data_IF_065396238502
#
_entry.id   IF_065396238502
#
_cell.length_a   1.000
_cell.length_b   1.000
_cell.length_c   1.000
_cell.angle_alpha   90.00
_cell.angle_beta   90.00
_cell.angle_gamma   90.00
#
_symmetry.space_group_name_H-M   'P 1'
#
loop_
_entity.id
_entity.type
_entity.pdbx_description
1 polymer ?
#
# COMPACT_ATOMS: atom_id res chain seq x y z
N UNK A 1 11.97 -14.98 6.97
CA UNK A 1 12.23 -13.73 6.22
C UNK A 1 11.26 -12.86 6.54
N UNK A 2 10.94 -11.61 6.07
CA UNK A 2 9.95 -10.45 6.28
C UNK A 2 10.51 -9.43 4.78
N UNK A 3 8.77 -9.70 4.05
CA UNK A 3 10.05 -9.01 2.62
C UNK A 3 8.66 -7.73 3.17
N UNK A 4 8.64 -6.65 2.92
CA UNK A 4 7.82 -5.62 2.62
C UNK A 4 7.77 -5.35 1.09
N UNK A 5 6.79 -4.86 0.46
CA UNK A 5 6.53 -4.38 -0.83
C UNK A 5 5.64 -3.47 -0.86
N UNK A 6 6.56 -2.10 -1.23
CA UNK A 6 5.47 -0.93 -1.63
C UNK A 6 5.00 -1.20 -2.95
N UNK A 7 3.67 -0.41 -2.88
CA UNK A 7 2.45 -0.96 -4.14
C UNK A 7 2.02 0.51 -4.03
N UNK A 8 1.54 0.62 -5.73
CA UNK A 8 0.19 1.84 -5.87
C UNK A 8 -0.05 1.08 -7.01
N UNK A 9 -1.57 1.77 -7.88
CA UNK A 9 -2.07 1.28 -8.82
C UNK A 9 -1.15 1.18 -10.01
N UNK A 10 0.12 1.72 -10.25
CA UNK A 10 1.41 1.40 -11.51
C UNK A 10 1.27 0.08 -12.10
N UNK A 11 1.63 0.02 -13.77
CA UNK A 11 1.98 -1.15 -14.39
C UNK A 11 3.09 -2.00 -13.50
N UNK A 12 3.86 -0.87 -12.99
CA UNK A 12 5.36 -1.38 -12.22
C UNK A 12 4.84 -2.27 -11.02
N UNK A 13 3.72 -1.52 -10.43
CA UNK A 13 3.57 -2.23 -8.84
C UNK A 13 2.70 -3.89 -9.37
N UNK A 14 2.31 -3.99 -10.30
CA UNK A 14 1.73 -5.37 -10.79
C UNK A 14 2.77 -5.90 -11.43
N UNK A 15 3.81 -5.32 -11.79
CA UNK A 15 4.80 -6.46 -12.37
C UNK A 15 5.78 -6.94 -11.33
N UNK A 16 5.37 -5.80 -10.44
CA UNK A 16 6.16 -6.75 -9.15
C UNK A 16 5.68 -7.55 -8.46
N UNK A 17 4.63 -7.69 -8.33
CA UNK A 17 3.06 -8.63 -7.52
C UNK A 17 3.55 -10.13 -8.60
N UNK A 18 3.83 -10.18 -10.04
CA UNK A 18 3.42 -11.15 -10.59
C UNK A 18 4.64 -12.04 -10.89
N UNK A 19 6.24 -10.97 -10.66
CA UNK A 19 7.24 -11.71 -10.31
C UNK A 19 7.34 -12.24 -8.91
N UNK A 20 6.86 -11.81 -7.51
CA UNK A 20 7.26 -11.90 -6.34
C UNK A 20 5.98 -13.62 -6.05
N UNK A 21 4.90 -13.27 -7.15
CA UNK A 21 3.60 -14.84 -7.19
C UNK A 21 4.68 -15.97 -7.83
N UNK A 22 5.67 -15.80 -9.08
CA UNK A 22 5.97 -16.52 -9.90
C UNK A 22 7.74 -17.33 -9.03
N UNK A 23 8.13 -16.56 -7.85
CA UNK A 23 9.74 -16.70 -7.16
C UNK A 23 9.32 -17.97 -6.37
N UNK A 24 10.56 -18.78 -6.33
CA UNK A 24 10.36 -19.79 -4.84
C UNK A 24 10.94 -19.08 -3.54
N UNK A 25 10.36 -18.79 -2.40
CA UNK A 25 10.27 -18.21 -1.18
C UNK A 25 10.78 -19.42 -0.42
N UNK A 26 11.55 -19.33 0.37
CA UNK A 26 11.42 -19.92 1.81
C UNK A 26 10.15 -20.01 2.70
N UNK A 27 10.08 -21.60 3.15
CA UNK A 27 8.52 -21.78 3.66
C UNK A 27 7.76 -20.72 4.71
N UNK A 28 8.97 -19.97 5.78
CA UNK A 28 8.53 -18.80 6.20
C UNK A 28 8.33 -17.92 6.07
N UNK A 29 8.29 -17.40 4.61
CA UNK A 29 8.82 -15.93 4.59
C UNK A 29 7.07 -15.35 4.80
N UNK A 30 7.49 -14.22 5.39
CA UNK A 30 5.90 -12.98 5.69
C UNK A 30 5.94 -11.55 4.51
N UNK A 31 5.06 -11.65 3.60
CA UNK A 31 5.01 -10.35 2.83
C UNK A 31 4.24 -9.45 3.88
N UNK A 32 4.74 -8.23 4.01
CA UNK A 32 3.74 -6.87 4.31
C UNK A 32 3.25 -6.29 2.96
N UNK A 33 2.67 -6.10 2.19
CA UNK A 33 2.06 -4.94 1.07
C UNK A 33 1.48 -4.30 1.58
N UNK A 34 2.11 -2.83 1.40
CA UNK A 34 1.95 -1.53 1.52
C UNK A 34 1.34 -0.44 0.41
N UNK A 35 0.48 -0.01 0.98
CA UNK A 35 0.24 1.16 -0.25
C UNK A 35 0.01 2.49 0.89
N UNK A 36 0.43 3.41 0.19
CA UNK A 36 0.27 4.76 0.89
C UNK A 36 -0.33 6.03 0.44
N UNK A 37 -1.16 6.23 1.00
CA UNK A 37 -1.82 7.35 0.87
C UNK A 37 -1.47 8.62 0.78
N UNK A 38 -0.87 9.45 -0.10
CA UNK A 38 0.12 10.64 0.10
C UNK A 38 -0.82 11.53 0.50
N UNK A 39 -0.94 12.85 1.85
CA UNK A 39 -1.45 13.92 1.83
C UNK A 39 -1.56 14.69 0.80
N UNK A 40 -2.82 15.23 0.66
CA UNK A 40 -3.21 16.25 -0.24
C UNK A 40 -3.43 17.70 0.15
N UNK A 41 -2.36 18.70 -0.28
CA UNK A 41 -2.05 20.20 0.39
C UNK A 41 -3.06 20.66 -0.77
N UNK A 42 -3.61 21.18 0.70
CA UNK A 42 -5.09 22.47 -0.58
C UNK A 42 -4.79 23.45 0.15
N UNK A 43 -4.79 24.90 -0.39
CA UNK A 43 -4.70 26.08 0.12
C UNK A 43 -6.09 26.37 1.11
N UNK A 44 -5.77 26.55 2.29
CA UNK A 44 -7.59 26.91 2.95
C UNK A 44 -7.66 27.95 3.18
N UNK A 45 -8.30 28.67 3.17
CA UNK A 45 -9.08 30.12 3.36
C UNK A 45 -10.62 29.77 3.40
N UNK A 46 -10.91 28.59 2.85
CA UNK A 46 -12.50 28.72 3.50
C UNK A 46 -12.95 27.51 4.16
N UNK A 47 -13.70 27.54 5.01
CA UNK A 47 -14.23 26.06 5.65
C UNK A 47 -15.77 24.97 5.15
N UNK A 48 -15.56 25.70 4.05
CA UNK A 48 -16.37 24.41 2.64
C UNK A 48 -14.98 23.61 2.38
N UNK A 49 -14.06 24.02 2.16
CA UNK A 49 -12.97 23.31 2.21
C UNK A 49 -12.81 22.15 2.57
N UNK A 50 -12.95 22.64 3.98
CA UNK A 50 -12.57 21.32 4.87
C UNK A 50 -12.96 20.04 5.17
N UNK A 51 -14.41 20.41 4.79
CA UNK A 51 -15.21 18.82 4.57
C UNK A 51 -15.08 17.95 3.31
N UNK A 52 -14.78 18.90 2.48
CA UNK A 52 -14.49 18.57 0.98
C UNK A 52 -12.96 17.75 1.59
N UNK A 53 -12.54 18.17 1.59
CA UNK A 53 -10.69 17.54 1.59
C UNK A 53 -10.73 16.50 2.96
N UNK A 54 -11.61 16.66 4.12
CA UNK A 54 -11.73 14.80 4.60
C UNK A 54 -12.33 14.26 4.26
N UNK A 55 -13.47 14.54 3.06
CA UNK A 55 -14.25 13.30 2.19
C UNK A 55 -12.75 13.06 0.85
N UNK A 56 -12.48 13.60 0.63
CA UNK A 56 -10.97 13.13 -0.77
C UNK A 56 -9.86 12.78 0.19
N UNK A 57 -9.74 13.08 1.67
CA UNK A 57 -8.92 11.93 1.74
C UNK A 57 -9.17 10.53 2.69
N UNK A 58 -10.66 10.85 2.59
CA UNK A 58 -11.17 9.17 3.05
C UNK A 58 -11.57 8.30 2.00
N UNK A 59 -11.60 8.96 1.15
CA UNK A 59 -11.77 8.07 -0.63
C UNK A 59 -10.09 7.69 -0.98
N UNK A 60 -9.61 8.56 -0.45
CA UNK A 60 -7.73 8.25 -0.79
C UNK A 60 -7.69 7.19 -0.17
N UNK A 61 -7.59 7.33 1.33
CA UNK A 61 -7.36 5.90 1.84
C UNK A 61 -7.91 4.64 1.91
N UNK A 62 -9.70 4.70 1.29
CA UNK A 62 -9.98 3.50 1.01
C UNK A 62 -9.28 3.04 -0.53
N UNK A 63 -9.32 3.94 -1.67
CA UNK A 63 -8.69 3.19 -2.88
C UNK A 63 -7.28 2.91 -2.64
N UNK A 64 -6.29 3.36 -1.44
CA UNK A 64 -5.43 2.99 -1.48
C UNK A 64 -5.26 1.26 -0.86
N UNK A 65 -6.48 1.49 0.46
CA UNK A 65 -6.63 0.29 0.97
C UNK A 65 -7.30 -1.08 0.01
N UNK A 66 -7.64 -0.90 -1.08
CA UNK A 66 -8.60 -1.84 -1.67
C UNK A 66 -7.05 -1.80 -3.19
N UNK A 67 -6.00 -1.30 -3.23
CA UNK A 67 -4.72 -1.65 -3.82
C UNK A 67 -4.90 -3.01 -3.09
N UNK A 68 -4.22 -1.91 -1.86
CA UNK A 68 -3.20 -3.03 -1.39
C UNK A 68 -3.79 -4.49 -0.78
N UNK A 69 -5.52 -4.58 -0.53
CA UNK A 69 -5.91 -5.77 -0.24
C UNK A 69 -5.62 -6.62 -1.66
N UNK A 70 -5.88 -6.01 -2.65
CA UNK A 70 -5.62 -6.65 -3.81
C UNK A 70 -4.42 -7.37 -3.91
N UNK A 71 -3.44 -6.67 -3.70
CA UNK A 71 -2.17 -6.90 -4.52
C UNK A 71 -1.87 -8.29 -2.99
N UNK A 72 -2.07 -8.16 -1.89
CA UNK A 72 -2.44 -9.11 -0.92
C UNK A 72 -2.53 -10.54 -0.80
N UNK A 73 -3.97 -10.13 -2.00
CA UNK A 73 -5.05 -11.44 -2.37
C UNK A 73 -4.23 -12.41 -3.01
N UNK A 74 -3.66 -11.58 -4.51
CA UNK A 74 -3.07 -12.31 -5.24
C UNK A 74 -1.83 -13.05 -4.76
N UNK A 75 -1.33 -12.58 -3.63
CA UNK A 75 0.44 -13.17 -2.97
C UNK A 75 -0.60 -14.20 -2.45
N UNK A 76 -1.74 -14.66 -1.57
CA UNK A 76 -2.18 -15.37 -0.76
C UNK A 76 -2.62 -16.60 -1.92
N UNK A 77 -3.09 -16.41 -2.88
CA UNK A 77 -3.40 -16.92 -3.86
C UNK A 77 -2.62 -17.98 -4.55
N UNK A 78 -1.26 -16.97 -4.91
CA UNK A 78 0.08 -18.25 -5.11
C UNK A 78 0.14 -18.93 -3.97
N UNK A 79 -0.06 -19.06 -2.03
CA UNK A 79 -0.13 -20.03 -1.37
C UNK A 79 1.50 -19.19 -0.62
N UNK A 80 1.36 -17.87 -1.02
CA UNK A 80 1.99 -17.04 0.23
C UNK A 80 1.65 -16.21 1.44
N UNK A 81 2.72 -16.17 2.28
CA UNK A 81 1.57 -15.79 3.74
C UNK A 81 1.60 -14.07 3.58
N UNK A 82 0.47 -13.13 3.53
CA UNK A 82 1.03 -11.83 2.92
C UNK A 82 -0.12 -11.41 4.10
N UNK A 83 0.08 -9.89 4.56
CA UNK A 83 -0.49 -8.67 5.08
C UNK A 83 -0.81 -7.87 3.98
N UNK A 84 -1.85 -6.68 4.04
CA UNK A 84 -2.00 -5.61 3.54
C UNK A 84 -2.36 -4.44 4.69
N UNK A 85 -1.83 -3.51 4.03
CA UNK A 85 -1.79 -2.03 5.19
C UNK A 85 -1.66 -0.84 4.62
N UNK A 86 -2.45 0.00 5.06
CA UNK A 86 -2.19 0.91 4.17
C UNK A 86 -1.79 2.37 5.08
N UNK A 87 -1.09 3.37 4.85
CA UNK A 87 -0.62 4.39 5.85
C UNK A 87 -0.98 5.74 4.59
N UNK A 88 -1.53 6.84 5.67
CA UNK A 88 -1.75 8.08 5.19
C UNK A 88 0.00 8.57 5.81
N UNK A 89 0.60 9.39 4.64
CA UNK A 89 1.49 9.89 4.76
C UNK A 89 2.31 9.72 3.60
N UNK A 90 3.87 10.32 3.59
CA UNK A 90 4.69 10.41 2.51
C UNK A 90 5.33 8.70 2.51
N UNK A 91 4.90 8.38 1.40
CA UNK A 91 5.33 7.25 0.63
C UNK A 91 6.91 6.43 0.90
N UNK A 92 7.80 6.95 1.02
CA UNK A 92 9.30 7.10 1.22
C UNK A 92 9.13 7.00 2.76
N UNK A 93 8.67 7.84 3.67
CA UNK A 93 8.78 7.44 4.89
C UNK A 93 8.28 6.19 5.86
N UNK A 94 7.22 6.19 5.29
CA UNK A 94 6.30 4.90 5.47
C UNK A 94 7.15 3.74 5.22
N UNK A 95 7.66 3.68 4.12
CA UNK A 95 8.70 2.23 3.73
C UNK A 95 9.61 2.30 4.39
N UNK A 96 10.27 2.72 4.64
CA UNK A 96 11.72 3.13 5.84
C UNK A 96 11.37 3.06 7.33
N UNK A 97 9.99 3.58 7.78
CA UNK A 97 9.94 3.35 9.20
C UNK A 97 9.54 1.88 9.33
N UNK A 98 8.94 0.69 8.30
CA UNK A 98 8.44 -0.48 8.54
C UNK A 98 9.47 -1.35 7.62
N UNK A 99 10.83 -0.83 7.35
CA UNK A 99 12.10 -1.80 7.09
C UNK A 99 12.19 -2.92 7.72
N UNK A 100 11.97 -3.97 7.40
CA UNK A 100 12.86 -4.77 8.67
C UNK A 100 13.89 -4.93 9.06
N UNK A 101 14.49 -4.68 10.19
CA UNK A 101 15.63 -4.65 10.80
C UNK A 101 16.24 -6.31 10.49
#
# INVERSE_FOLDING_TARGET
MKVLIGIDDSPHSDAVIGHVTGTAWPKATKFLVLSAASPIFVGADEPAAADAIGRLMAEQEKYHKEIAERAAARLREAGLSAEARTVVGDPRAALLARSPR
#
